data_IF_155382878642
#
_entry.id   IF_155382878642
#
_cell.length_a   1.000
_cell.length_b   1.000
_cell.length_c   1.000
_cell.angle_alpha   90.00
_cell.angle_beta   90.00
_cell.angle_gamma   90.00
#
_symmetry.space_group_name_H-M   'P 1'
#
loop_
_entity.id
_entity.type
_entity.pdbx_description
1 polymer ?
#
# COMPACT_ATOMS: atom_id res chain seq x y z
N UNK A 1 25.23 -17.09 15.94
CA UNK A 1 24.20 -17.56 16.39
C UNK A 1 24.42 -19.21 15.86
N UNK A 2 23.95 -20.58 16.47
CA UNK A 2 24.16 -21.74 16.53
C UNK A 2 22.99 -21.96 15.51
N UNK A 3 23.25 -22.57 14.19
CA UNK A 3 21.95 -23.30 13.49
C UNK A 3 22.17 -24.68 13.47
N UNK A 4 22.81 -25.06 14.33
CA UNK A 4 23.36 -26.64 14.10
C UNK A 4 22.18 -27.37 14.90
N UNK A 5 20.89 -27.11 14.99
CA UNK A 5 19.68 -27.85 15.78
C UNK A 5 18.52 -27.93 14.49
N UNK A 6 19.12 -27.29 13.05
CA UNK A 6 18.26 -26.98 11.97
C UNK A 6 18.23 -28.73 11.85
N UNK A 7 16.71 -29.54 12.01
CA UNK A 7 16.43 -30.48 11.12
C UNK A 7 16.22 -31.02 9.63
N UNK A 8 17.34 -31.44 8.96
CA UNK A 8 17.70 -31.34 7.58
C UNK A 8 16.03 -32.48 6.38
N UNK A 9 15.64 -31.99 5.81
CA UNK A 9 14.24 -33.17 5.02
C UNK A 9 14.85 -33.73 4.04
N UNK A 10 14.61 -35.46 3.94
CA UNK A 10 15.24 -35.92 3.27
C UNK A 10 15.42 -35.61 1.73
N UNK A 11 14.39 -34.25 1.33
CA UNK A 11 14.92 -33.84 -0.28
C UNK A 11 15.40 -32.55 -0.11
N UNK A 12 16.17 -32.61 0.97
CA UNK A 12 16.78 -30.93 0.85
C UNK A 12 17.41 -30.93 -0.30
N UNK A 13 17.99 -31.05 -1.52
CA UNK A 13 18.78 -30.99 -2.29
C UNK A 13 18.09 -30.52 -3.81
N UNK A 14 16.58 -30.69 -3.29
CA UNK A 14 15.76 -30.52 -4.57
C UNK A 14 14.74 -28.75 -3.96
N UNK A 15 15.35 -28.37 -3.07
CA UNK A 15 14.65 -27.85 -2.39
C UNK A 15 15.70 -25.77 -2.39
N UNK A 16 14.72 -24.95 -2.52
CA UNK A 16 16.13 -23.79 -2.57
C UNK A 16 16.42 -22.57 -1.33
N UNK A 17 15.72 -22.98 -0.53
CA UNK A 17 15.48 -22.31 0.80
C UNK A 17 15.85 -23.02 2.12
N UNK A 18 16.66 -22.05 2.53
CA UNK A 18 17.21 -21.90 4.37
C UNK A 18 16.49 -21.26 4.94
N UNK A 19 15.25 -21.82 6.10
CA UNK A 19 14.65 -20.66 6.91
C UNK A 19 15.30 -20.94 8.02
N UNK A 20 15.84 -19.97 8.97
CA UNK A 20 16.51 -20.05 10.07
C UNK A 20 15.49 -19.60 10.81
N UNK A 21 15.49 -19.81 12.36
CA UNK A 21 14.53 -19.41 13.78
C UNK A 21 14.59 -18.19 13.61
N UNK A 22 15.70 -17.17 13.93
CA UNK A 22 15.71 -15.83 13.75
C UNK A 22 14.64 -14.73 12.87
N UNK A 23 13.87 -15.30 11.90
CA UNK A 23 13.62 -15.15 10.41
C UNK A 23 14.47 -14.68 9.23
N UNK A 24 15.67 -15.11 9.42
CA UNK A 24 16.15 -14.90 7.80
C UNK A 24 15.98 -16.29 7.25
N UNK A 25 16.29 -15.89 5.46
CA UNK A 25 15.59 -16.88 5.11
C UNK A 25 16.97 -17.17 3.93
N UNK A 26 17.82 -17.89 3.66
CA UNK A 26 18.71 -18.09 2.80
C UNK A 26 17.97 -18.90 1.20
N UNK A 27 18.10 -18.01 0.13
CA UNK A 27 17.55 -18.55 -1.16
C UNK A 27 18.73 -18.49 -2.16
N UNK A 28 18.57 -19.95 -2.75
CA UNK A 28 19.85 -20.54 -3.42
C UNK A 28 19.41 -20.04 -4.86
N UNK A 29 20.34 -19.45 -5.63
CA UNK A 29 19.64 -19.13 -6.56
C UNK A 29 19.60 -20.13 -8.24
N UNK A 30 20.83 -21.43 -8.00
CA UNK A 30 21.21 -22.32 -8.84
C UNK A 30 19.88 -23.30 -8.90
N UNK A 31 18.88 -22.98 -8.40
CA UNK A 31 18.17 -23.93 -7.83
C UNK A 31 17.21 -24.02 -9.11
N UNK A 32 16.74 -24.78 -9.35
CA UNK A 32 15.46 -25.13 -10.70
C UNK A 32 14.17 -24.29 -9.90
N UNK A 33 13.88 -24.59 -8.88
CA UNK A 33 12.78 -23.58 -8.20
C UNK A 33 12.90 -22.62 -7.33
N UNK A 34 14.00 -21.98 -8.39
CA UNK A 34 14.55 -20.32 -7.61
C UNK A 34 13.29 -19.00 -8.09
N UNK A 35 12.99 -19.13 -9.50
CA UNK A 35 11.96 -18.65 -9.97
C UNK A 35 10.83 -18.44 -9.11
N UNK A 36 10.31 -19.55 -8.67
CA UNK A 36 9.37 -19.50 -7.51
C UNK A 36 9.19 -19.31 -6.24
N UNK A 37 10.59 -19.72 -5.92
CA UNK A 37 10.76 -19.10 -4.35
C UNK A 37 11.14 -17.50 -4.31
N UNK A 38 11.42 -16.97 -5.14
CA UNK A 38 11.94 -15.80 -5.55
C UNK A 38 10.84 -14.64 -5.38
N UNK A 39 9.48 -15.30 -6.27
CA UNK A 39 8.63 -14.52 -6.31
C UNK A 39 7.72 -14.72 -5.00
N UNK A 40 7.67 -15.72 -4.61
CA UNK A 40 7.38 -15.96 -3.10
C UNK A 40 8.11 -14.99 -2.14
N UNK A 41 9.23 -15.42 -2.04
CA UNK A 41 10.25 -14.08 -0.58
C UNK A 41 9.64 -12.50 -1.13
N UNK A 42 9.59 -12.27 -2.39
CA UNK A 42 9.40 -10.75 -2.47
C UNK A 42 7.54 -10.32 -2.57
N UNK A 43 7.14 -11.15 -1.90
CA UNK A 43 5.91 -11.12 -1.49
C UNK A 43 5.90 -11.36 -0.15
N UNK A 44 6.66 -11.99 0.47
CA UNK A 44 6.44 -12.01 1.86
C UNK A 44 7.81 -11.55 3.09
N UNK A 45 9.04 -11.73 2.85
CA UNK A 45 10.29 -10.64 3.25
C UNK A 45 10.64 -9.58 2.54
N UNK A 46 11.90 -8.99 3.51
CA UNK A 46 12.40 -7.69 2.90
C UNK A 46 13.74 -8.19 2.31
N UNK A 47 14.57 -7.69 1.09
CA UNK A 47 15.63 -8.46 0.66
C UNK A 47 16.63 -7.32 1.44
N UNK A 48 17.93 -8.65 2.00
CA UNK A 48 18.79 -7.68 2.94
C UNK A 48 20.42 -7.73 1.76
N UNK A 49 20.64 -8.54 1.37
CA UNK A 49 21.34 -8.76 -0.11
C UNK A 49 21.16 -9.87 -1.31
N UNK A 50 21.42 -9.35 -2.17
CA UNK A 50 21.44 -10.44 -3.63
C UNK A 50 22.48 -10.61 -4.59
N UNK A 51 23.77 -11.18 -4.07
CA UNK A 51 25.05 -11.39 -4.65
C UNK A 51 24.00 -12.51 -5.60
N UNK A 52 25.51 -13.14 -6.63
CA UNK A 52 25.40 -13.73 -7.84
C UNK A 52 24.54 -15.07 -7.42
N UNK A 53 24.93 -16.02 -6.13
CA UNK A 53 25.03 -17.44 -5.80
C UNK A 53 23.90 -17.86 -4.35
N UNK A 54 23.61 -16.73 -3.92
CA UNK A 54 22.96 -16.83 -2.43
C UNK A 54 22.64 -15.30 -2.20
N UNK A 55 21.00 -15.66 -2.38
CA UNK A 55 20.11 -13.86 -1.62
C UNK A 55 19.93 -14.36 -0.02
N UNK A 56 20.22 -13.50 0.40
CA UNK A 56 19.55 -13.00 2.08
C UNK A 56 17.67 -12.42 2.09
N UNK A 57 17.67 -12.82 3.05
CA UNK A 57 16.41 -12.23 2.89
C UNK A 57 16.23 -12.25 4.28
N UNK A 58 14.87 -10.97 5.27
CA UNK A 58 14.48 -11.08 6.22
C UNK A 58 13.31 -11.39 6.63
N UNK A 59 12.57 -11.96 7.51
CA UNK A 59 11.06 -11.88 7.77
C UNK A 59 10.89 -10.72 8.90
N UNK A 60 10.16 -9.71 8.41
CA UNK A 60 9.87 -8.91 9.24
C UNK A 60 8.38 -8.72 9.22
N UNK A 61 7.92 -7.90 10.64
CA UNK A 61 6.04 -7.96 11.13
C UNK A 61 5.55 -7.30 9.94
N UNK A 62 6.42 -6.30 9.23
CA UNK A 62 6.12 -5.19 8.07
C UNK A 62 5.86 -6.28 7.06
N UNK A 63 6.72 -6.84 6.38
CA UNK A 63 6.68 -7.41 5.28
C UNK A 63 5.56 -8.31 5.65
N UNK A 64 5.50 -9.47 6.77
CA UNK A 64 4.56 -9.94 6.93
C UNK A 64 2.63 -9.40 6.64
N UNK A 65 2.68 -8.42 7.13
CA UNK A 65 1.58 -7.21 7.05
C UNK A 65 1.52 -6.77 5.59
N UNK A 66 2.39 -6.76 4.54
CA UNK A 66 2.07 -6.11 3.61
C UNK A 66 1.81 -7.52 2.47
N UNK A 67 2.38 -9.01 3.00
CA UNK A 67 2.10 -10.32 1.74
C UNK A 67 0.22 -10.33 2.52
N UNK A 68 -0.03 -10.48 3.73
CA UNK A 68 -1.50 -10.45 4.00
C UNK A 68 -2.64 -9.52 3.70
N UNK A 69 -1.80 -8.19 3.15
CA UNK A 69 -3.00 -7.30 2.47
C UNK A 69 -3.07 -7.20 1.34
N UNK A 70 -1.84 -8.32 0.23
CA UNK A 70 -2.34 -8.86 -0.63
C UNK A 70 -3.03 -9.99 -0.75
N UNK A 71 -3.31 -10.54 0.31
CA UNK A 71 -4.07 -11.63 0.49
C UNK A 71 -3.76 -13.26 0.53
N UNK A 72 -2.34 -13.39 1.02
CA UNK A 72 -1.75 -14.24 1.29
C UNK A 72 -2.41 -14.38 2.61
N UNK A 73 -2.91 -15.99 2.59
CA UNK A 73 -3.15 -16.66 3.73
C UNK A 73 -2.41 -17.20 4.77
N UNK A 74 -1.96 -16.89 6.09
CA UNK A 74 -1.21 -17.57 7.21
C UNK A 74 -0.57 -18.69 6.91
N UNK A 75 -1.87 -19.29 6.60
CA UNK A 75 -1.68 -21.16 6.42
C UNK A 75 -1.04 -21.27 5.25
N UNK A 76 -0.98 -20.67 4.06
CA UNK A 76 -0.37 -20.58 2.73
C UNK A 76 0.75 -20.38 2.38
N UNK A 77 0.95 -19.43 3.54
CA UNK A 77 2.52 -18.80 3.86
C UNK A 77 3.44 -19.49 4.45
N UNK A 78 2.88 -20.29 5.59
CA UNK A 78 3.82 -21.32 6.08
C UNK A 78 3.69 -22.59 5.61
N UNK A 79 2.63 -23.38 4.64
CA UNK A 79 2.78 -24.34 3.62
C UNK A 79 3.81 -24.07 2.47
N UNK A 80 3.99 -22.71 2.02
CA UNK A 80 4.72 -22.94 0.70
C UNK A 80 5.93 -22.48 1.21
N UNK A 81 6.15 -21.92 2.22
CA UNK A 81 7.37 -21.61 3.08
C UNK A 81 8.08 -23.24 3.48
N UNK A 82 7.19 -23.50 4.31
CA UNK A 82 7.63 -25.51 4.64
C UNK A 82 8.23 -26.55 3.19
N UNK A 83 7.06 -26.25 2.17
CA UNK A 83 7.34 -26.60 1.10
C UNK A 83 8.83 -26.23 -0.03
N UNK A 84 9.17 -25.15 0.00
CA UNK A 84 10.39 -24.33 -0.38
C UNK A 84 11.82 -24.51 0.55
N UNK A 85 11.54 -24.87 2.13
CA UNK A 85 12.70 -24.82 2.77
C UNK A 85 13.17 -26.59 2.98
N UNK A 86 14.40 -26.58 3.11
CA UNK A 86 15.46 -27.28 3.32
C UNK A 86 15.31 -27.96 3.95
N UNK A 87 14.96 -27.54 5.47
CA UNK A 87 15.34 -27.41 6.74
C UNK A 87 13.47 -27.61 7.54
N UNK A 88 13.14 -28.38 8.32
CA UNK A 88 12.09 -28.45 8.93
C UNK A 88 11.74 -26.94 9.49
N UNK A 89 10.33 -26.30 9.02
CA UNK A 89 10.47 -24.88 9.91
C UNK A 89 10.60 -24.95 11.26
N UNK A 90 11.29 -23.89 11.67
CA UNK A 90 11.70 -23.94 13.73
C UNK A 90 9.74 -23.43 14.16
N UNK A 91 9.95 -23.47 15.42
CA UNK A 91 8.39 -23.32 15.50
C UNK A 91 8.63 -22.10 15.82
N UNK A 92 9.44 -21.52 16.60
CA UNK A 92 9.75 -19.68 16.51
C UNK A 92 9.49 -19.08 15.61
N UNK A 93 9.59 -19.33 14.20
CA UNK A 93 9.45 -19.07 13.32
C UNK A 93 7.92 -19.00 12.90
N UNK A 94 7.25 -20.48 12.70
CA UNK A 94 5.71 -20.29 12.70
C UNK A 94 4.76 -19.24 13.64
N UNK A 95 5.57 -19.39 15.18
CA UNK A 95 4.84 -18.78 16.16
C UNK A 95 4.72 -17.37 15.67
N UNK A 96 6.05 -17.05 15.33
CA UNK A 96 6.54 -15.44 15.12
C UNK A 96 5.08 -15.05 13.88
N UNK A 97 5.06 -16.11 12.74
CA UNK A 97 4.41 -15.79 11.43
C UNK A 97 2.60 -15.24 11.83
N UNK A 98 1.91 -16.69 13.19
CA UNK A 98 0.58 -16.79 13.31
C UNK A 98 0.66 -15.31 14.00
N UNK A 99 1.54 -15.03 14.89
CA UNK A 99 1.38 -14.11 15.75
C UNK A 99 1.18 -12.34 15.23
N UNK A 100 2.14 -11.92 13.82
CA UNK A 100 2.24 -11.45 13.11
C UNK A 100 1.04 -11.41 11.93
N UNK A 101 0.59 -12.38 11.56
CA UNK A 101 -0.38 -12.23 10.69
C UNK A 101 -1.73 -12.52 11.24
N UNK A 102 -1.89 -13.22 12.21
CA UNK A 102 -3.58 -13.22 12.89
C UNK A 102 -4.29 -11.83 13.17
N UNK A 103 -4.05 -10.69 13.17
CA UNK A 103 -4.50 -9.43 13.79
C UNK A 103 -4.22 -8.87 12.52
N UNK A 104 -4.06 -8.95 11.52
CA UNK A 104 -3.63 -8.43 10.29
C UNK A 104 -4.40 -7.98 9.57
N UNK A 105 -4.65 -7.05 8.25
CA UNK A 105 -5.64 -7.23 7.40
C UNK A 105 -7.76 -7.65 7.60
N UNK A 106 -7.45 -7.18 9.42
CA UNK A 106 -9.09 -7.17 9.58
C UNK A 106 -9.68 -5.82 9.96
N UNK A 107 -8.97 -4.85 9.67
CA UNK A 107 -9.40 -3.77 10.18
C UNK A 107 -8.77 -2.73 8.36
N UNK A 108 -9.78 -1.81 8.13
CA UNK A 108 -9.14 -1.30 7.01
C UNK A 108 -9.70 0.30 7.05
N UNK A 109 -9.13 1.39 7.11
CA UNK A 109 -9.90 2.72 7.15
C UNK A 109 -9.53 3.04 5.44
N UNK A 110 -10.78 3.41 5.41
CA UNK A 110 -11.25 3.51 4.32
C UNK A 110 -11.67 5.13 3.86
N UNK A 111 -11.08 6.27 3.23
CA UNK A 111 -11.81 7.25 3.12
C UNK A 111 -12.71 7.39 1.85
N UNK A 112 -13.88 7.29 2.17
CA UNK A 112 -15.12 7.52 0.67
C UNK A 112 -15.93 8.97 1.08
N UNK A 113 -15.67 9.77 -0.03
CA UNK A 113 -16.73 11.27 0.01
C UNK A 113 -15.79 12.18 0.94
N UNK A 114 -14.62 11.91 1.35
CA UNK A 114 -14.02 12.78 2.49
C UNK A 114 -14.48 12.23 3.58
N UNK A 115 -14.86 11.19 3.82
CA UNK A 115 -15.30 10.73 5.13
C UNK A 115 -14.37 9.68 5.38
N UNK A 116 -13.76 9.36 6.52
CA UNK A 116 -12.99 8.59 7.13
C UNK A 116 -13.81 7.18 7.85
N UNK A 117 -14.36 5.99 7.03
CA UNK A 117 -14.76 5.03 7.81
C UNK A 117 -13.73 3.95 8.49
N UNK A 118 -14.02 3.26 9.51
CA UNK A 118 -13.47 1.90 9.77
C UNK A 118 -14.22 0.80 9.40
N UNK A 119 -13.49 0.01 8.75
CA UNK A 119 -14.40 -1.41 8.17
C UNK A 119 -13.66 -2.90 8.59
N UNK A 120 -14.32 -3.49 8.80
CA UNK A 120 -13.85 -4.84 9.42
C UNK A 120 -15.31 -5.85 8.85
N UNK A 121 -14.64 -6.88 8.03
CA UNK A 121 -15.27 -7.96 7.58
C UNK A 121 -15.88 -8.85 9.25
N UNK A 122 -15.34 -8.57 10.53
CA UNK A 122 -15.26 -9.62 11.40
C UNK A 122 -15.68 -8.46 12.62
N UNK A 123 -17.06 -8.03 12.82
CA UNK A 123 -17.80 -7.55 13.94
C UNK A 123 -17.39 -7.43 15.55
N UNK A 124 -16.28 -8.79 15.94
CA UNK A 124 -15.92 -8.93 16.74
C UNK A 124 -14.91 -8.09 17.30
N UNK A 125 -14.33 -7.66 16.47
CA UNK A 125 -12.74 -6.86 16.08
C UNK A 125 -13.21 -5.50 15.65
N UNK A 126 -14.31 -4.67 15.43
CA UNK A 126 -14.42 -3.62 15.65
C UNK A 126 -15.30 -3.29 17.02
N UNK A 127 -16.16 -4.65 17.81
CA UNK A 127 -16.60 -4.30 19.35
C UNK A 127 -15.47 -3.69 19.75
N UNK A 128 -13.99 -4.39 19.74
CA UNK A 128 -12.73 -4.56 20.71
C UNK A 128 -12.80 -3.06 20.43
N UNK A 129 -12.72 -2.72 19.18
CA UNK A 129 -11.69 -1.41 19.10
C UNK A 129 -12.54 -0.07 19.73
N UNK A 130 -13.97 -0.46 19.77
CA UNK A 130 -15.30 0.64 20.59
C UNK A 130 -14.87 0.60 21.87
N UNK A 131 -14.43 -0.97 22.22
CA UNK A 131 -13.60 -0.68 23.98
C UNK A 131 -13.03 0.50 24.39
N UNK A 132 -12.30 0.81 23.29
CA UNK A 132 -11.02 1.34 23.94
C UNK A 132 -11.81 2.95 23.83
N UNK A 133 -11.35 3.94 24.75
CA UNK A 133 -11.74 5.41 25.14
C UNK A 133 -11.31 5.79 24.09
N UNK A 134 -10.55 6.12 23.49
CA UNK A 134 -10.07 7.42 22.98
C UNK A 134 -10.67 6.88 21.02
N UNK A 135 -11.48 5.68 20.47
CA UNK A 135 -11.47 5.42 19.38
C UNK A 135 -13.34 5.56 19.36
N UNK A 136 -13.74 5.03 20.74
CA UNK A 136 -15.20 5.34 21.05
C UNK A 136 -15.87 6.82 20.83
N UNK A 137 -14.56 8.19 21.50
CA UNK A 137 -14.73 9.36 21.29
C UNK A 137 -14.32 9.75 19.85
N UNK A 138 -13.88 9.22 19.37
CA UNK A 138 -13.89 9.57 17.72
C UNK A 138 -14.85 9.06 16.49
N UNK A 139 -15.24 8.64 17.40
CA UNK A 139 -16.39 7.76 16.34
C UNK A 139 -17.66 8.91 16.45
N UNK A 140 -17.95 9.24 14.78
CA UNK A 140 -19.58 10.34 14.98
C UNK A 140 -20.54 9.35 14.62
N UNK A 141 -21.48 9.47 16.10
CA UNK A 141 -22.43 8.93 15.83
C UNK A 141 -23.72 9.31 14.51
N UNK A 142 -23.81 8.83 13.47
CA UNK A 142 -25.41 9.54 12.93
C UNK A 142 -26.14 9.94 13.59
N UNK A 143 -27.26 11.13 14.03
CA UNK A 143 -28.42 11.03 14.24
C UNK A 143 -29.26 10.26 14.33
N UNK A 144 -29.63 8.79 14.19
CA UNK A 144 -30.50 7.96 14.37
C UNK A 144 -30.30 7.22 15.15
N UNK A 145 -30.85 7.25 16.03
CA UNK A 145 -30.54 6.21 17.25
C UNK A 145 -30.94 4.67 16.99
N UNK A 146 -29.54 4.40 16.94
CA UNK A 146 -29.17 2.58 17.13
C UNK A 146 -27.37 2.49 16.81
N UNK A 147 -27.39 1.54 18.07
CA UNK A 147 -25.99 1.36 17.48
C UNK A 147 -25.76 0.34 16.60
N UNK A 148 -26.33 1.38 14.98
CA UNK A 148 -26.16 0.68 14.12
C UNK A 148 -24.53 1.14 13.19
N UNK A 149 -23.72 -0.21 13.29
CA UNK A 149 -22.56 -0.58 12.61
C UNK A 149 -23.71 -0.15 10.72
N UNK A 150 -23.07 0.58 9.75
CA UNK A 150 -23.49 0.42 8.19
C UNK A 150 -22.57 -0.69 8.10
N UNK A 151 -23.98 -2.02 7.46
CA UNK A 151 -23.51 -2.44 6.72
C UNK A 151 -23.36 -2.19 5.46
N UNK A 152 -22.24 -2.43 4.68
CA UNK A 152 -21.47 -2.52 3.45
C UNK A 152 -21.75 -3.78 2.46
N UNK A 153 -22.36 -4.10 1.48
CA UNK A 153 -22.22 -5.27 0.96
C UNK A 153 -21.38 -5.20 -0.20
N UNK A 154 -20.04 -5.49 -0.09
CA UNK A 154 -19.13 -5.56 -1.39
C UNK A 154 -19.44 -6.71 -2.38
N UNK A 155 -20.00 -6.08 -3.70
CA UNK A 155 -19.76 -7.23 -4.93
C UNK A 155 -18.21 -7.31 -4.90
N UNK A 156 -17.99 -8.62 -5.03
CA UNK A 156 -16.78 -9.03 -5.81
C UNK A 156 -16.83 -8.97 -7.43
N UNK A 157 -16.16 -8.40 -7.80
CA UNK A 157 -15.82 -8.12 -9.31
C UNK A 157 -14.77 -9.55 -9.57
N UNK A 158 -14.77 -10.42 -10.24
CA UNK A 158 -14.43 -11.59 -11.16
C UNK A 158 -13.10 -10.74 -12.28
N UNK A 159 -12.13 -10.36 -11.63
CA UNK A 159 -11.01 -10.10 -12.71
C UNK A 159 -10.80 -11.72 -13.37
N UNK A 160 -11.12 -11.57 -14.60
CA UNK A 160 -10.67 -13.06 -15.96
C UNK A 160 -9.66 -11.82 -16.63
N UNK A 161 -8.02 -12.56 -16.53
CA UNK A 161 -7.71 -12.91 -17.95
C UNK A 161 -5.77 -12.52 -16.97
N UNK A 162 -5.07 -13.78 -16.52
CA UNK A 162 -4.05 -14.59 -16.88
C UNK A 162 -3.48 -15.70 -16.91
N UNK A 163 -3.54 -16.71 -18.13
CA UNK A 163 -2.99 -18.02 -18.15
C UNK A 163 -2.73 -18.68 -16.88
N UNK A 164 -3.00 -19.77 -16.74
CA UNK A 164 -2.86 -21.27 -16.40
C UNK A 164 -1.40 -21.62 -16.26
N UNK A 165 -1.50 -21.43 -15.14
CA UNK A 165 -0.86 -22.58 -14.12
C UNK A 165 -1.41 -22.93 -12.57
N UNK A 166 -2.73 -22.96 -12.53
CA UNK A 166 -3.38 -23.33 -11.31
C UNK A 166 -4.60 -24.02 -11.63
N UNK A 167 -4.91 -25.07 -12.65
CA UNK A 167 -6.24 -25.90 -13.26
C UNK A 167 -5.80 -26.74 -11.95
N UNK A 168 -6.75 -26.69 -11.06
CA UNK A 168 -6.77 -27.74 -10.02
C UNK A 168 -7.50 -27.62 -8.59
N UNK A 169 -7.59 -26.48 -8.46
CA UNK A 169 -8.76 -25.98 -7.17
C UNK A 169 -9.94 -24.83 -7.69
N UNK A 170 -10.65 -25.07 -8.03
CA UNK A 170 -11.70 -24.36 -8.59
C UNK A 170 -12.47 -24.09 -7.44
N UNK A 171 -12.85 -23.00 -7.69
CA UNK A 171 -13.61 -22.22 -6.94
C UNK A 171 -13.87 -22.46 -5.44
N UNK A 172 -13.27 -22.36 -4.36
CA UNK A 172 -13.65 -21.79 -2.75
C UNK A 172 -14.55 -20.29 -3.23
N UNK A 173 -15.88 -20.13 -3.02
CA UNK A 173 -16.74 -19.02 -2.97
C UNK A 173 -16.15 -18.05 -2.85
N UNK A 174 -16.49 -17.13 -3.25
CA UNK A 174 -16.67 -15.38 -2.95
C UNK A 174 -18.00 -15.48 -1.78
N UNK A 175 -17.67 -15.86 -0.80
CA UNK A 175 -18.69 -15.30 0.22
C UNK A 175 -19.04 -13.97 -0.13
N UNK A 176 -20.12 -13.53 -0.16
CA UNK A 176 -20.85 -12.44 0.38
C UNK A 176 -20.42 -11.96 1.92
N UNK A 177 -18.84 -11.21 1.91
CA UNK A 177 -18.61 -10.79 3.15
C UNK A 177 -19.02 -9.18 4.00
N UNK A 178 -20.32 -9.25 4.45
CA UNK A 178 -20.82 -8.22 5.18
C UNK A 178 -19.96 -7.80 6.38
N UNK A 179 -19.60 -6.40 5.53
CA UNK A 179 -18.86 -5.48 5.85
C UNK A 179 -19.18 -4.62 6.52
N UNK A 180 -18.77 -4.69 8.80
CA UNK A 180 -19.40 -3.55 9.28
C UNK A 180 -18.37 -2.64 9.44
N UNK A 181 -18.88 -0.94 9.07
CA UNK A 181 -18.32 0.12 8.86
C UNK A 181 -18.96 1.08 10.31
N UNK A 182 -18.18 1.53 10.67
CA UNK A 182 -18.25 3.56 11.78
C UNK A 182 -17.24 4.15 11.31
N UNK A 183 -17.98 5.56 11.01
CA UNK A 183 -17.82 6.66 10.56
C UNK A 183 -16.43 7.44 11.66
N UNK A 184 -15.50 8.13 11.78
CA UNK A 184 -14.58 8.96 12.16
C UNK A 184 -14.25 9.79 12.05
N UNK A 185 -14.02 10.72 13.27
CA UNK A 185 -14.09 12.12 13.18
C UNK A 185 -12.57 12.45 12.26
N UNK A 186 -12.05 13.51 11.08
CA UNK A 186 -11.46 13.17 10.30
C UNK A 186 -9.91 13.94 11.35
N UNK A 187 -10.06 14.45 12.28
CA UNK A 187 -9.07 15.77 13.29
C UNK A 187 -8.48 14.37 14.10
N UNK A 188 -9.44 13.35 14.32
CA UNK A 188 -8.73 12.06 15.24
C UNK A 188 -8.31 10.79 14.28
N UNK A 189 -8.48 10.86 13.50
CA UNK A 189 -7.77 9.62 12.16
C UNK A 189 -6.22 9.20 12.96
N UNK A 190 -5.55 9.98 13.25
CA UNK A 190 -4.25 9.89 13.32
C UNK A 190 -4.06 9.60 14.79
N UNK A 191 -4.79 9.78 15.96
CA UNK A 191 -4.73 8.90 17.08
C UNK A 191 -5.25 7.45 17.25
N UNK A 192 -6.44 7.33 15.94
CA UNK A 192 -6.98 6.26 16.09
C UNK A 192 -6.10 5.56 15.13
N UNK A 193 -4.99 5.64 14.43
CA UNK A 193 -4.16 4.83 13.50
C UNK A 193 -3.64 4.30 14.81
N UNK A 194 -2.64 5.31 15.74
CA UNK A 194 -1.34 5.11 16.53
C UNK A 194 -2.33 4.00 17.74
N UNK A 195 -3.14 4.38 18.03
CA UNK A 195 -4.04 3.43 19.07
C UNK A 195 -4.09 1.96 18.27
N UNK A 196 -3.88 1.53 17.31
CA UNK A 196 -3.82 0.42 16.13
C UNK A 196 -2.95 -0.36 16.21
N UNK A 197 -2.04 0.40 16.22
CA UNK A 197 -0.36 0.07 16.17
C UNK A 197 -0.75 -1.31 16.95
N UNK A 198 0.77 -1.71 16.82
CA UNK A 198 1.09 -3.01 17.38
C UNK A 198 1.76 -2.87 19.34
N UNK A 199 2.11 -1.56 19.41
CA UNK A 199 2.28 -0.78 20.91
C UNK A 199 0.93 -0.98 21.52
N UNK A 200 -0.14 -1.24 21.12
CA UNK A 200 -1.68 -1.06 21.84
C UNK A 200 -2.71 -1.99 21.32
N UNK A 201 -3.25 -1.62 20.92
CA UNK A 201 -4.44 -2.88 20.40
C UNK A 201 -3.86 -3.08 19.78
N UNK A 202 -2.83 -3.78 18.82
CA UNK A 202 -1.94 -4.91 17.80
C UNK A 202 -3.43 -5.00 16.60
N UNK A 203 -4.24 -4.32 15.74
CA UNK A 203 -5.24 -4.37 14.63
C UNK A 203 -4.29 -3.33 14.13
N UNK A 204 -3.59 -3.14 13.12
CA UNK A 204 -2.65 -2.11 11.91
C UNK A 204 -3.50 -1.99 10.96
N UNK A 205 -4.46 -0.72 10.91
CA UNK A 205 -5.12 -0.45 9.73
C UNK A 205 -4.67 -0.23 8.34
N UNK A 206 -5.59 -0.78 7.57
CA UNK A 206 -5.18 -0.49 6.01
C UNK A 206 -5.71 0.37 5.34
N UNK A 207 -5.04 1.41 5.20
CA UNK A 207 -5.43 2.41 3.89
C UNK A 207 -6.04 2.41 3.00
N UNK A 208 -6.82 2.94 2.54
CA UNK A 208 -7.83 2.17 1.50
C UNK A 208 -8.51 4.19 0.99
N UNK A 209 -8.67 3.97 -0.46
CA UNK A 209 -9.53 5.35 -0.79
C UNK A 209 -10.05 4.69 -2.37
N UNK A 210 -11.31 5.12 -2.49
CA UNK A 210 -12.32 4.51 -2.81
C UNK A 210 -12.50 5.58 -3.51
N UNK A 211 -11.31 5.69 -4.90
CA UNK A 211 -11.13 6.99 -5.56
C UNK A 211 -12.43 7.03 -6.77
N UNK A 212 -12.59 5.93 -6.99
CA UNK A 212 -13.99 5.83 -7.86
C UNK A 212 -15.32 5.75 -7.55
N UNK A 213 -15.79 6.12 -6.20
CA UNK A 213 -17.07 6.31 -5.74
C UNK A 213 -16.88 7.41 -5.42
N UNK A 214 -15.51 8.32 -5.04
CA UNK A 214 -15.27 10.11 -4.62
C UNK A 214 -16.57 10.45 -5.87
N UNK A 215 -17.38 10.98 -5.68
CA UNK A 215 -17.72 12.74 -6.26
C UNK A 215 -17.88 13.99 -5.65
N UNK A 216 -16.86 13.71 -5.01
CA UNK A 216 -16.23 15.48 -3.81
C UNK A 216 -15.42 16.03 -4.62
N UNK A 217 -14.23 14.83 -4.49
CA UNK A 217 -13.33 15.46 -5.54
C UNK A 217 -13.31 15.59 -7.00
N UNK A 218 -13.07 16.67 -7.19
CA UNK A 218 -13.38 16.97 -9.40
C UNK A 218 -12.40 16.22 -9.82
N UNK A 219 -12.70 15.35 -11.14
CA UNK A 219 -12.02 14.15 -11.47
C UNK A 219 -11.13 15.30 -12.30
N UNK A 220 -10.03 14.74 -12.33
CA UNK A 220 -8.96 15.17 -13.58
C UNK A 220 -8.37 14.31 -14.63
N UNK A 221 -9.18 15.01 -15.69
CA UNK A 221 -9.50 14.06 -17.24
C UNK A 221 -7.71 13.88 -17.39
N UNK A 222 -6.81 12.89 -17.31
CA UNK A 222 -5.94 12.64 -17.67
C UNK A 222 -5.66 11.14 -17.86
N UNK A 223 -5.39 10.80 -18.78
CA UNK A 223 -5.06 9.38 -19.28
C UNK A 223 -3.45 8.90 -19.44
N UNK A 224 -2.95 7.93 -19.54
CA UNK A 224 -1.65 7.86 -19.87
C UNK A 224 -1.20 7.52 -21.45
N UNK A 225 -0.42 8.16 -21.99
CA UNK A 225 -0.27 8.08 -23.61
C UNK A 225 -0.09 6.86 -24.14
N UNK A 226 -0.35 6.15 -25.23
CA UNK A 226 -0.09 4.77 -25.70
C UNK A 226 1.35 4.15 -25.43
N UNK A 227 2.34 5.49 -25.94
CA UNK A 227 3.79 4.98 -25.92
C UNK A 227 4.31 4.95 -24.85
N UNK A 228 3.14 4.93 -23.57
CA UNK A 228 3.86 4.87 -22.45
C UNK A 228 3.70 3.67 -21.82
N UNK A 229 4.04 2.68 -21.86
CA UNK A 229 3.91 1.52 -21.74
C UNK A 229 4.55 0.63 -20.17
N UNK A 230 4.27 0.86 -19.04
CA UNK A 230 5.03 0.45 -17.50
C UNK A 230 5.58 -0.84 -18.40
N UNK A 231 6.14 -1.44 -17.48
CA UNK A 231 7.54 -2.17 -17.48
C UNK A 231 7.15 -3.75 -16.70
N UNK A 232 6.96 -4.64 -16.84
CA UNK A 232 6.44 -5.94 -16.12
C UNK A 232 6.48 -5.66 -14.84
N UNK A 233 7.58 -5.35 -14.23
CA UNK A 233 7.72 -4.72 -12.66
C UNK A 233 7.69 -3.77 -11.91
N UNK A 234 7.11 -2.79 -13.22
CA UNK A 234 6.14 -1.70 -12.81
C UNK A 234 4.43 -1.95 -12.95
N UNK A 235 4.22 -2.87 -13.74
CA UNK A 235 2.55 -3.40 -13.43
C UNK A 235 2.44 -4.33 -12.66
N UNK A 236 3.33 -5.25 -12.07
CA UNK A 236 3.58 -5.61 -10.75
C UNK A 236 3.86 -4.98 -9.69
N UNK A 237 3.87 -3.64 -9.44
CA UNK A 237 3.87 -2.64 -8.37
C UNK A 237 2.59 -2.19 -8.51
N UNK A 238 1.75 -1.58 -9.49
CA UNK A 238 1.16 -0.96 -9.38
C UNK A 238 -0.13 -2.12 -9.37
N UNK A 239 -0.37 -2.90 -9.77
CA UNK A 239 -1.03 -3.67 -9.46
C UNK A 239 -1.30 -4.30 -7.68
N UNK A 240 -0.20 -4.36 -6.89
CA UNK A 240 -0.19 -4.23 -5.85
C UNK A 240 -1.05 -2.99 -4.84
N UNK A 241 -0.65 -1.49 -5.43
CA UNK A 241 -1.63 -0.56 -4.92
C UNK A 241 -2.66 -0.71 -5.68
N UNK A 242 -3.09 -1.19 -6.72
CA UNK A 242 -4.73 -1.22 -6.77
C UNK A 242 -4.99 -2.51 -6.51
N UNK A 243 -6.24 -2.50 -5.65
CA UNK A 243 -7.05 -4.08 -5.32
C UNK A 243 -8.52 -3.59 -5.20
N UNK A 244 -9.40 -4.10 -5.66
CA UNK A 244 -10.95 -3.91 -5.38
C UNK A 244 -11.45 -2.30 -5.78
N UNK A 245 -11.18 -2.22 -6.68
CA UNK A 245 -11.70 -0.95 -7.05
C UNK A 245 -11.01 0.30 -6.23
N UNK A 246 -10.20 -0.08 -5.25
CA UNK A 246 -9.89 1.18 -4.58
C UNK A 246 -8.13 0.95 -4.28
N UNK A 247 -8.26 2.00 -4.02
CA UNK A 247 -6.30 2.48 -4.21
C UNK A 247 -5.76 2.64 -2.32
N UNK A 248 -4.58 1.40 -2.53
CA UNK A 248 -3.73 2.02 -0.75
C UNK A 248 -2.98 2.50 -1.00
N UNK A 249 -2.66 2.88 0.10
CA UNK A 249 -1.89 3.82 0.38
C UNK A 249 -0.32 2.93 0.38
N UNK A 250 0.84 2.87 0.26
CA UNK A 250 1.77 2.55 0.40
C UNK A 250 2.79 3.32 -0.24
N UNK A 251 4.68 1.90 0.21
CA UNK A 251 5.56 2.88 -0.21
C UNK A 251 6.01 1.51 -1.47
N UNK A 252 6.51 2.03 -2.80
CA UNK A 252 6.71 1.26 -3.90
C UNK A 252 8.21 1.59 -4.05
N UNK A 253 9.19 0.65 -3.32
CA UNK A 253 11.03 1.06 -3.31
C UNK A 253 11.23 0.41 -4.88
N UNK A 254 11.98 1.29 -6.15
CA UNK A 254 12.57 0.96 -6.94
C UNK A 254 14.05 1.43 -7.44
N UNK A 255 14.83 0.61 -7.43
CA UNK A 255 16.11 1.74 -7.85
C UNK A 255 16.36 2.68 -8.58
N UNK A 256 17.38 3.87 -8.88
CA UNK A 256 17.50 4.75 -9.67
C UNK A 256 17.62 3.91 -11.19
N UNK A 257 16.63 5.06 -12.28
CA UNK A 257 16.73 4.59 -13.40
C UNK A 257 15.86 3.20 -13.53
N UNK A 258 14.86 2.99 -12.66
CA UNK A 258 13.80 2.01 -12.75
C UNK A 258 12.58 2.71 -13.20
N UNK A 259 12.16 3.99 -13.72
CA UNK A 259 11.26 4.63 -14.38
C UNK A 259 10.42 4.84 -13.09
N UNK A 260 10.95 5.21 -11.92
CA UNK A 260 10.04 5.66 -10.54
C UNK A 260 8.92 6.88 -11.22
N UNK A 261 9.07 8.01 -12.29
CA UNK A 261 8.36 8.56 -12.27
C UNK A 261 7.15 8.11 -12.93
N UNK A 262 7.38 7.03 -13.89
CA UNK A 262 6.10 6.67 -14.88
C UNK A 262 5.32 6.10 -13.97
N UNK A 263 6.02 5.39 -12.71
CA UNK A 263 5.15 4.54 -12.04
C UNK A 263 4.03 5.19 -11.24
N UNK A 264 4.74 6.62 -10.77
CA UNK A 264 3.74 7.98 -10.15
C UNK A 264 2.66 8.40 -11.42
N UNK A 265 2.93 8.46 -12.73
CA UNK A 265 2.46 9.27 -13.62
C UNK A 265 1.15 8.13 -13.91
N UNK A 266 1.63 6.69 -13.82
CA UNK A 266 0.64 5.96 -14.37
C UNK A 266 -0.59 5.89 -12.74
N UNK A 267 0.07 5.82 -12.10
CA UNK A 267 -0.96 5.91 -10.64
C UNK A 267 -2.21 6.99 -10.76
N UNK A 268 -1.14 8.23 -10.86
CA UNK A 268 -2.18 9.30 -10.59
C UNK A 268 -3.01 9.07 -12.16
N UNK A 269 -2.83 8.43 -13.29
CA UNK A 269 -3.57 8.29 -13.97
C UNK A 269 -4.45 7.66 -14.09
N UNK A 270 -4.30 6.52 -13.29
CA UNK A 270 -6.03 5.40 -12.72
C UNK A 270 -6.10 6.04 -11.63
N UNK A 271 -5.84 6.63 -10.64
CA UNK A 271 -6.43 7.76 -9.70
C UNK A 271 -7.65 8.67 -10.10
N UNK A 272 -7.36 9.22 -11.57
CA UNK A 272 -7.67 10.54 -12.11
C UNK A 272 -8.22 12.01 -11.02
N UNK A 273 -7.73 12.03 -9.98
CA UNK A 273 -7.83 13.15 -9.22
C UNK A 273 -6.73 14.13 -8.82
N UNK A 274 -7.05 14.78 -8.52
CA UNK A 274 -5.52 16.34 -8.03
C UNK A 274 -4.97 15.52 -7.35
N UNK A 275 -3.28 15.41 -7.99
CA UNK A 275 -2.02 15.11 -6.90
C UNK A 275 -1.00 16.19 -6.46
N UNK A 276 -0.99 15.70 -5.60
CA UNK A 276 -0.02 16.45 -5.12
C UNK A 276 2.01 15.69 -5.46
N UNK A 277 2.95 16.13 -5.14
CA UNK A 277 3.89 15.52 -6.04
C UNK A 277 4.81 16.32 -5.07
N UNK A 278 5.87 15.98 -3.90
CA UNK A 278 6.43 16.19 -3.21
C UNK A 278 8.09 15.96 -3.69
N UNK A 279 9.06 16.56 -4.10
CA UNK A 279 10.42 16.19 -4.71
C UNK A 279 11.46 16.80 -3.45
N UNK A 280 12.98 16.31 -4.10
CA UNK A 280 13.49 16.80 -2.84
C UNK A 280 13.82 18.37 -3.22
N UNK A 281 14.05 18.87 -4.37
CA UNK A 281 14.86 20.11 -5.01
C UNK A 281 14.08 20.43 -6.12
N UNK A 282 14.53 21.62 -6.30
CA UNK A 282 13.38 22.20 -7.73
C UNK A 282 14.07 21.55 -9.14
N UNK A 283 14.94 21.43 -9.22
CA UNK A 283 15.39 20.10 -10.24
C UNK A 283 14.40 19.08 -10.89
N UNK A 284 13.99 18.52 -9.39
CA UNK A 284 13.18 17.16 -9.94
C UNK A 284 12.00 17.62 -9.81
N UNK A 285 11.33 19.12 -9.45
CA UNK A 285 10.13 19.38 -9.81
C UNK A 285 10.18 20.01 -11.27
N UNK A 286 10.65 20.11 -11.84
CA UNK A 286 11.04 20.41 -12.95
C UNK A 286 10.78 19.10 -13.95
N UNK A 287 11.34 18.02 -13.41
CA UNK A 287 11.40 16.96 -13.95
C UNK A 287 10.55 16.23 -13.77
N UNK A 288 10.06 16.13 -12.87
CA UNK A 288 8.23 15.24 -12.72
C UNK A 288 7.63 16.20 -13.12
N UNK A 289 7.00 17.89 -13.53
CA UNK A 289 6.48 17.89 -14.06
C UNK A 289 6.73 17.85 -15.36
N UNK A 290 7.81 17.92 -16.12
CA UNK A 290 8.19 16.94 -17.78
C UNK A 290 7.80 15.79 -17.88
N UNK A 291 7.86 14.74 -16.66
CA UNK A 291 7.46 13.77 -16.85
C UNK A 291 5.89 13.44 -16.62
N UNK A 292 5.21 14.44 -15.77
CA UNK A 292 3.91 14.11 -16.35
C UNK A 292 2.97 14.70 -17.19
N UNK A 293 3.77 15.72 -18.52
CA UNK A 293 3.44 16.36 -19.57
C UNK A 293 4.23 15.25 -20.52
N UNK A 294 5.09 14.30 -20.65
CA UNK A 294 5.32 13.93 -21.27
C UNK A 294 4.51 12.08 -21.65
N UNK A 295 4.56 11.68 -20.50
CA UNK A 295 4.11 10.17 -20.38
C UNK A 295 1.91 10.53 -20.00
N UNK A 296 1.78 11.65 -19.83
CA UNK A 296 0.25 11.51 -19.93
C UNK A 296 -0.28 12.73 -20.64
N UNK A 297 -1.74 12.73 -21.02
CA UNK A 297 -2.31 13.51 -22.06
C UNK A 297 -3.03 14.32 -20.79
N UNK A 298 -2.29 15.00 -20.00
CA UNK A 298 -2.91 16.21 -19.28
C UNK A 298 -2.48 17.75 -19.92
N UNK A 299 -3.00 18.64 -19.48
CA UNK A 299 -2.76 20.16 -19.96
C UNK A 299 -1.59 20.90 -19.50
N UNK A 300 -0.59 21.12 -19.71
CA UNK A 300 0.30 22.43 -19.17
C UNK A 300 -0.53 22.90 -18.25
N UNK A 301 -1.47 23.89 -18.84
CA UNK A 301 -2.08 25.02 -17.56
C UNK A 301 -2.62 24.04 -16.68
N UNK A 302 -2.57 22.39 -15.88
CA UNK A 302 -3.22 21.96 -15.11
C UNK A 302 -1.63 21.57 -14.16
N UNK A 303 -0.66 21.66 -14.70
CA UNK A 303 0.74 21.01 -14.35
C UNK A 303 0.89 22.48 -13.38
N UNK A 304 1.05 22.33 -12.13
CA UNK A 304 1.66 23.64 -11.44
C UNK A 304 3.17 23.56 -10.41
N UNK A 305 3.98 24.32 -11.05
CA UNK A 305 5.26 23.87 -10.45
C UNK A 305 5.21 24.78 -9.28
N UNK A 306 5.59 24.68 -8.07
CA UNK A 306 5.92 25.21 -6.89
C UNK A 306 7.15 25.04 -5.93
N UNK A 307 8.24 26.20 -6.24
CA UNK A 307 9.33 26.44 -5.77
C UNK A 307 9.58 27.42 -5.22
N UNK A 308 10.37 27.93 -4.75
CA UNK A 308 10.87 29.68 -4.50
C UNK A 308 11.13 30.49 -5.53
N UNK A 309 10.98 29.89 -6.66
CA UNK A 309 11.42 30.59 -7.58
C UNK A 309 10.50 31.04 -8.70
N UNK A 310 9.61 30.09 -9.39
CA UNK A 310 8.13 29.67 -9.61
C UNK A 310 6.70 29.34 -8.71
N UNK A 311 6.12 30.45 -8.85
CA UNK A 311 4.64 30.47 -7.95
C UNK A 311 3.99 30.21 -8.93
N UNK A 312 3.40 29.05 -9.76
CA UNK A 312 2.92 28.69 -10.47
C UNK A 312 1.43 28.60 -9.94
N UNK A 313 0.10 28.73 -10.42
CA UNK A 313 -0.70 27.88 -9.95
C UNK A 313 -1.88 27.52 -11.32
N UNK A 314 -2.22 26.60 -11.35
CA UNK A 314 -2.90 25.61 -11.96
C UNK A 314 -4.73 26.38 -11.96
N UNK A 315 -4.83 26.56 -13.28
CA UNK A 315 -6.08 27.12 -13.44
C UNK A 315 -7.29 26.21 -13.52
N UNK A 316 -8.23 26.07 -12.20
CA UNK A 316 -9.74 25.37 -12.56
C UNK A 316 -9.75 24.51 -10.88
N UNK A 317 -10.95 22.96 -11.19
CA UNK A 317 -10.86 22.45 -10.19
C UNK A 317 -10.32 21.14 -9.57
N UNK A 318 -9.04 20.82 -10.53
CA UNK A 318 -8.57 19.63 -10.69
C UNK A 318 -7.00 20.21 -11.72
N UNK A 319 -5.59 19.65 -10.81
CA UNK A 319 -4.73 19.65 -11.15
C UNK A 319 -3.37 18.95 -10.66
N UNK A 320 -2.08 18.90 -11.21
CA UNK A 320 -1.36 18.07 -10.83
C UNK A 320 -0.59 19.50 -10.02
N UNK A 321 -0.20 19.16 -8.63
CA UNK A 321 0.84 20.56 -7.81
C UNK A 321 2.09 19.75 -7.94
N UNK A 322 3.35 20.09 -8.45
CA UNK A 322 4.78 19.30 -8.07
C UNK A 322 5.46 20.22 -7.28
N UNK A 323 5.56 20.61 -6.08
CA UNK A 323 6.44 21.15 -5.03
C UNK A 323 7.34 20.46 -4.26
N UNK A 324 8.03 21.15 -3.66
CA UNK A 324 9.36 20.45 -2.64
C UNK A 324 8.97 20.55 -1.12
N UNK A 325 9.67 19.25 -0.62
CA UNK A 325 9.42 19.33 0.82
C UNK A 325 9.59 20.07 1.48
N UNK A 326 10.47 21.02 1.29
CA UNK A 326 10.70 22.09 2.50
C UNK A 326 9.67 23.35 2.06
N UNK A 327 9.61 23.50 0.86
CA UNK A 327 8.06 24.41 0.78
C UNK A 327 7.08 24.34 1.76
N UNK A 328 6.55 22.83 1.72
CA UNK A 328 5.69 22.54 2.55
C UNK A 328 5.81 23.19 4.04
N UNK A 329 6.79 21.85 4.26
CA UNK A 329 7.32 22.26 6.01
C UNK A 329 7.71 23.32 6.41
N UNK A 330 8.32 24.43 5.97
CA UNK A 330 8.93 25.41 6.29
C UNK A 330 7.69 26.66 7.21
N UNK A 331 8.00 26.75 8.44
CA UNK A 331 7.42 27.50 9.44
C UNK A 331 7.70 28.83 9.67
N UNK A 332 8.23 29.31 9.17
CA UNK A 332 9.01 30.57 8.78
C UNK A 332 8.38 31.76 7.73
N UNK A 333 8.10 32.83 8.18
CA UNK A 333 8.09 34.01 7.47
C UNK A 333 8.26 34.00 5.40
N UNK A 334 6.81 33.45 5.03
CA UNK A 334 7.55 33.57 3.46
C UNK A 334 6.74 34.71 3.01
N UNK A 335 7.08 35.10 1.56
CA UNK A 335 6.12 36.17 0.60
C UNK A 335 4.56 35.83 1.12
N UNK A 336 3.35 37.29 0.62
CA UNK A 336 2.40 37.32 0.69
C UNK A 336 1.71 36.32 -0.21
N UNK A 337 2.11 35.87 -1.58
CA UNK A 337 1.78 34.98 -2.61
C UNK A 337 2.20 33.83 -2.20
N UNK A 338 3.14 33.32 -1.53
CA UNK A 338 3.61 31.85 -1.41
C UNK A 338 3.06 31.49 0.31
N UNK A 339 2.22 32.22 0.86
CA UNK A 339 1.32 32.34 2.26
C UNK A 339 0.22 31.53 1.71
N UNK A 340 -0.92 32.45 0.22
CA UNK A 340 -1.81 32.18 -0.26
C UNK A 340 -1.76 31.11 -0.86
N UNK A 341 -0.78 30.44 -1.09
CA UNK A 341 -0.79 28.98 -2.25
C UNK A 341 -0.37 27.89 -1.34
N UNK A 342 0.42 28.47 -0.27
CA UNK A 342 0.17 27.14 0.79
C UNK A 342 -1.18 26.93 1.43
N UNK A 343 -1.61 27.90 1.66
CA UNK A 343 -3.13 27.84 2.31
C UNK A 343 -3.69 27.47 1.28
N UNK A 344 -4.02 27.21 0.02
CA UNK A 344 -4.49 27.01 -0.99
C UNK A 344 -4.75 24.90 -1.22
N UNK A 345 -3.39 25.17 -0.90
CA UNK A 345 -2.60 23.76 -1.21
C UNK A 345 -3.16 22.67 0.34
N UNK A 346 -3.16 23.52 1.22
CA UNK A 346 -3.70 23.13 2.96
C UNK A 346 -5.19 22.97 2.84
N UNK A 347 -5.95 24.05 2.61
CA UNK A 347 -7.40 23.44 2.59
C UNK A 347 -8.10 22.38 1.47
N UNK A 348 -7.39 22.34 0.67
CA UNK A 348 -7.33 21.06 -0.59
C UNK A 348 -7.34 20.20 -0.22
N UNK A 349 -8.32 18.90 -0.88
CA UNK A 349 -8.29 17.49 -0.90
C UNK A 349 -6.87 17.11 -1.84
N UNK A 350 -6.42 16.11 -1.56
CA UNK A 350 -5.83 15.53 -2.86
C UNK A 350 -5.98 13.89 -2.98
N UNK A 351 -6.54 13.66 -3.85
CA UNK A 351 -6.98 12.12 -4.13
C UNK A 351 -5.75 11.26 -4.29
N UNK A 352 -4.16 12.05 -4.85
CA UNK A 352 -3.39 10.86 -4.59
C UNK A 352 -1.97 11.98 -3.69
N UNK A 353 -1.10 11.50 -2.95
CA UNK A 353 0.36 12.26 -2.12
C UNK A 353 1.61 11.44 -2.99
N UNK A 354 2.21 12.09 -3.84
CA UNK A 354 3.08 11.56 -4.69
C UNK A 354 4.21 11.73 -3.27
N UNK A 355 5.40 11.17 -2.99
CA UNK A 355 6.71 11.09 -1.91
C UNK A 355 7.41 10.73 -2.82
N UNK A 356 8.56 11.66 -3.63
CA UNK A 356 9.85 11.53 -4.11
C UNK A 356 10.67 11.57 -2.93
N UNK A 357 11.62 9.95 -3.45
CA UNK A 357 12.96 9.67 -2.20
C UNK A 357 12.52 9.14 -0.72
#
# INVERSE_FOLDING_TARGET
>A
MDYTKLELKKDHLNRPLWACADGRIFLETFSSLYKQAYDFLIAIAEPVCRPESMHEYNLTPHSLYAAVSVGLETETIISVLDKLSKTKLPKEMIDFIYASTSNYGKVKLVLKKNKYFVESPFPEVLKTLLRDEVISRARLTSEVGTDSFTISKAIGEVEGTHDELLNGIELAAAEEKETHAFEVDPAQVENVKQRCLPNALNYPMLEEYDFRNDTVNADLNMELKPQAQPRPYQEKSLSKMFGNGRARSGIIVLPCGAGKSLVGVSAACRIRKSCLCLATNAVSVDQWAFQFSLWSTIREDQICRFTSDNKESFRGNAGVVVTTYNMVAFGGKRSEESEKIIEEIRNREWGLLLMDE
#
